data_IF_844740735443
#
_entry.id   IF_844740735443
#
_cell.length_a   1.000
_cell.length_b   1.000
_cell.length_c   1.000
_cell.angle_alpha   90.00
_cell.angle_beta   90.00
_cell.angle_gamma   90.00
#
_symmetry.space_group_name_H-M   'P 1'
#
loop_
_entity.id
_entity.type
_entity.pdbx_description
1 polymer ?
#
# COMPACT_ATOMS: atom_id res chain seq x y z
N UNK A 1 18.49 -24.31 65.20
CA UNK A 1 17.23 -23.57 64.39
C UNK A 1 16.69 -22.30 64.37
N UNK A 2 17.00 -21.37 65.20
CA UNK A 2 16.59 -20.08 64.68
C UNK A 2 17.60 -19.80 63.16
N UNK A 3 19.20 -19.84 63.56
CA UNK A 3 19.71 -19.55 62.32
C UNK A 3 19.24 -19.86 61.12
N UNK A 4 18.94 -21.54 61.06
CA UNK A 4 18.64 -22.06 59.56
C UNK A 4 17.29 -21.21 59.22
N UNK A 5 16.52 -21.26 60.30
CA UNK A 5 15.54 -20.93 59.79
C UNK A 5 15.20 -19.31 59.30
N UNK A 6 16.34 -18.84 59.91
CA UNK A 6 16.37 -16.75 59.24
C UNK A 6 16.82 -16.84 57.73
N UNK A 7 17.55 -17.91 57.66
CA UNK A 7 18.32 -18.06 55.94
C UNK A 7 17.33 -18.47 55.09
N UNK A 8 16.77 -19.31 55.30
CA UNK A 8 15.20 -20.15 54.65
C UNK A 8 14.27 -18.80 54.68
N UNK A 9 14.12 -17.97 55.43
CA UNK A 9 13.19 -16.94 55.30
C UNK A 9 14.15 -15.58 53.97
N UNK A 10 15.41 -15.24 54.37
CA UNK A 10 16.21 -14.19 53.76
C UNK A 10 15.87 -14.96 51.61
N UNK A 11 16.41 -15.99 52.26
CA UNK A 11 16.52 -16.66 50.66
C UNK A 11 15.07 -16.90 50.07
N UNK A 12 13.64 -16.80 50.41
CA UNK A 12 12.46 -16.49 50.11
C UNK A 12 12.62 -15.17 49.87
N UNK A 13 12.93 -14.21 50.30
CA UNK A 13 12.42 -13.03 50.39
C UNK A 13 13.11 -12.35 49.14
N UNK A 14 14.53 -12.93 48.83
CA UNK A 14 15.50 -12.71 47.50
C UNK A 14 14.49 -12.85 46.26
N UNK A 15 14.36 -14.20 46.48
CA UNK A 15 13.50 -15.00 45.43
C UNK A 15 12.08 -14.66 45.04
N UNK A 16 11.41 -13.82 46.13
CA UNK A 16 10.26 -13.06 46.09
C UNK A 16 10.37 -11.96 45.23
N UNK A 17 11.62 -11.26 45.63
CA UNK A 17 12.01 -9.53 44.83
C UNK A 17 12.17 -9.67 43.39
N UNK A 18 12.99 -10.65 42.85
CA UNK A 18 13.60 -11.16 42.10
C UNK A 18 12.27 -11.64 40.56
N UNK A 19 11.15 -12.02 41.33
CA UNK A 19 9.73 -12.06 40.45
C UNK A 19 9.05 -10.40 40.20
N UNK A 20 9.23 -9.73 41.14
CA UNK A 20 8.72 -8.67 40.94
C UNK A 20 9.10 -7.05 39.60
N UNK A 21 10.42 -7.71 39.03
CA UNK A 21 11.01 -6.97 38.03
C UNK A 21 10.96 -7.84 36.49
N UNK A 22 10.10 -9.17 36.43
CA UNK A 22 10.12 -9.94 35.31
C UNK A 22 8.80 -10.16 34.85
N UNK A 23 7.77 -8.86 35.28
CA UNK A 23 6.27 -8.65 34.09
C UNK A 23 7.36 -7.56 33.88
N UNK A 24 7.44 -7.36 31.69
CA UNK A 24 7.61 -6.89 30.98
C UNK A 24 6.14 -5.75 30.48
N UNK A 25 5.88 -4.93 31.48
CA UNK A 25 4.41 -5.08 31.40
C UNK A 25 4.85 -3.55 30.06
N UNK A 26 3.97 -3.65 28.93
CA UNK A 26 4.07 -2.89 27.99
C UNK A 26 3.08 -2.18 27.64
N UNK A 27 3.98 -0.41 28.68
CA UNK A 27 4.04 0.63 28.60
C UNK A 27 2.73 1.35 27.44
N UNK A 28 1.32 1.23 28.15
CA UNK A 28 0.40 2.02 27.24
C UNK A 28 0.51 2.91 26.61
N UNK A 29 0.00 2.63 25.05
CA UNK A 29 0.60 3.38 23.76
C UNK A 29 -0.45 4.79 23.87
N UNK A 30 -0.17 5.65 24.85
CA UNK A 30 -0.79 6.86 24.47
C UNK A 30 -0.13 8.22 23.56
N UNK A 31 -1.29 8.26 22.79
CA UNK A 31 -0.84 9.57 21.93
C UNK A 31 -0.65 11.30 23.29
N UNK A 32 -0.29 12.11 22.65
CA UNK A 32 -0.24 13.35 23.48
C UNK A 32 -1.15 14.12 23.17
N UNK A 33 -1.51 15.18 24.50
CA UNK A 33 -2.87 15.43 24.73
C UNK A 33 -3.18 16.75 23.38
N UNK A 34 -1.73 17.02 22.91
CA UNK A 34 -1.59 17.98 21.75
C UNK A 34 -2.39 17.26 20.25
N UNK A 35 -2.14 15.75 20.57
CA UNK A 35 -2.90 15.41 19.08
C UNK A 35 -4.47 15.23 19.36
N UNK A 36 -4.46 15.07 20.50
CA UNK A 36 -6.45 15.36 20.51
C UNK A 36 -7.04 16.93 20.12
N UNK A 37 -6.03 17.70 19.80
CA UNK A 37 -6.09 19.22 19.23
C UNK A 37 -6.62 19.51 17.67
N UNK A 38 -5.65 18.02 17.15
CA UNK A 38 -5.68 17.71 15.61
C UNK A 38 -6.94 17.46 15.34
N UNK A 39 -7.96 18.16 13.97
CA UNK A 39 -8.56 17.79 13.31
C UNK A 39 -8.39 17.30 11.94
N UNK A 40 -9.36 16.48 11.69
CA UNK A 40 -9.72 15.61 10.64
C UNK A 40 -9.97 16.70 9.48
N UNK A 41 -10.00 16.96 8.34
CA UNK A 41 -10.15 17.84 7.94
C UNK A 41 -11.20 17.08 6.37
N UNK A 42 -10.76 15.69 6.67
CA UNK A 42 -11.61 14.55 5.74
C UNK A 42 -13.22 13.96 6.48
N UNK A 43 -13.47 14.50 7.34
CA UNK A 43 -14.15 13.60 8.63
C UNK A 43 -15.54 13.58 7.73
N UNK A 44 -16.30 11.90 8.00
CA UNK A 44 -17.21 12.02 7.08
C UNK A 44 -17.32 12.31 5.64
N UNK A 45 -15.86 12.30 4.74
CA UNK A 45 -16.18 12.40 3.66
C UNK A 45 -15.99 10.84 3.14
N UNK A 46 -16.80 9.95 2.30
CA UNK A 46 -17.22 9.07 1.65
C UNK A 46 -15.91 8.28 0.70
N UNK A 47 -15.34 9.22 -0.01
CA UNK A 47 -14.50 9.33 -0.95
C UNK A 47 -13.15 9.16 -0.48
N UNK A 48 -12.46 10.09 0.76
CA UNK A 48 -11.65 9.51 1.38
C UNK A 48 -11.54 7.95 2.34
N UNK A 49 -12.80 8.12 2.72
CA UNK A 49 -12.99 6.35 3.98
C UNK A 49 -12.40 5.47 2.62
N UNK A 50 -13.14 5.81 1.30
CA UNK A 50 -12.69 4.00 0.35
C UNK A 50 -11.06 4.46 0.15
N UNK A 51 -10.69 5.41 0.13
CA UNK A 51 -9.21 5.67 -0.37
C UNK A 51 -8.28 5.30 1.01
N UNK A 52 -8.79 5.16 1.46
CA UNK A 52 -8.53 4.57 3.07
C UNK A 52 -8.58 2.91 3.07
N UNK A 53 -9.54 2.80 2.64
CA UNK A 53 -9.98 0.98 2.67
C UNK A 53 -8.49 0.50 1.82
N UNK A 54 -8.81 0.97 0.53
CA UNK A 54 -7.07 0.49 -0.34
C UNK A 54 -5.84 0.81 0.30
N UNK A 55 -5.39 2.10 1.45
CA UNK A 55 -4.24 2.00 1.73
C UNK A 55 -4.38 1.29 2.99
N UNK A 56 -5.44 0.82 3.38
CA UNK A 56 -5.43 0.43 4.92
C UNK A 56 -4.93 -1.56 4.23
N UNK A 57 -6.15 -1.97 3.03
CA UNK A 57 -5.72 -3.56 2.75
C UNK A 57 -4.32 -3.79 2.22
N UNK A 58 -3.83 -2.73 1.58
CA UNK A 58 -2.49 -2.40 1.23
C UNK A 58 -1.22 -2.65 2.29
N UNK A 59 -1.41 -1.77 3.69
CA UNK A 59 -0.33 -1.84 4.80
C UNK A 59 -0.56 -2.09 5.75
N UNK A 60 -1.99 -2.25 6.27
CA UNK A 60 -2.09 -1.84 7.44
C UNK A 60 -2.64 -3.50 8.50
N UNK A 61 -3.45 -3.86 6.86
CA UNK A 61 -4.25 -5.40 7.05
C UNK A 61 -3.47 -6.67 7.40
N UNK A 62 -2.28 -6.56 6.68
CA UNK A 62 -0.76 -7.86 7.43
C UNK A 62 -0.96 -8.08 8.77
N UNK A 63 -1.17 -7.31 9.32
CA UNK A 63 -0.64 -6.71 10.82
C UNK A 63 -2.17 -6.62 11.47
N UNK A 64 -2.94 -5.92 11.48
CA UNK A 64 -4.48 -5.43 11.56
C UNK A 64 -5.22 -6.53 11.33
N UNK A 65 -5.26 -7.29 10.37
CA UNK A 65 -6.27 -8.40 10.11
C UNK A 65 -7.25 -7.64 9.31
N UNK A 66 -8.05 -8.46 8.18
CA UNK A 66 -8.89 -7.41 7.15
C UNK A 66 -10.40 -6.99 7.80
N UNK A 67 -10.68 -7.52 9.06
CA UNK A 67 -11.59 -7.21 9.46
C UNK A 67 -11.23 -6.22 11.26
N UNK A 68 -10.28 -5.79 11.04
CA UNK A 68 -9.68 -4.89 11.96
C UNK A 68 -9.39 -5.47 13.40
N UNK A 69 -9.80 -6.57 13.82
CA UNK A 69 -9.60 -7.03 14.64
C UNK A 69 -8.27 -7.27 15.41
N UNK A 70 -7.07 -6.78 15.03
CA UNK A 70 -5.45 -7.16 15.16
C UNK A 70 -4.83 -8.45 15.04
N UNK A 71 -5.93 -9.14 14.25
CA UNK A 71 -5.59 -11.24 14.12
C UNK A 71 -4.58 -11.07 13.13
N UNK A 72 -4.08 -10.19 12.04
CA UNK A 72 -3.79 -10.32 10.91
C UNK A 72 -2.27 -11.29 10.98
N UNK A 73 -2.27 -11.97 9.90
CA UNK A 73 -0.87 -13.15 10.02
C UNK A 73 0.26 -12.75 10.34
N UNK A 74 0.68 -11.29 10.07
CA UNK A 74 1.97 -10.87 10.77
C UNK A 74 1.83 -10.26 12.22
N UNK A 75 0.60 -9.70 12.30
CA UNK A 75 0.23 -9.79 13.55
C UNK A 75 0.22 -10.51 14.51
N UNK A 76 -0.10 -11.63 14.81
CA UNK A 76 -0.64 -12.64 15.82
C UNK A 76 0.61 -13.64 16.80
N UNK A 77 1.46 -13.00 15.94
CA UNK A 77 2.69 -13.17 16.45
C UNK A 77 3.58 -12.25 17.35
N UNK A 78 3.09 -10.86 17.01
CA UNK A 78 3.34 -9.76 17.65
C UNK A 78 3.28 -9.54 19.01
N UNK A 79 4.59 -8.97 20.05
CA UNK A 79 3.75 -8.63 21.22
C UNK A 79 4.42 -6.99 21.24
N UNK A 80 3.93 -6.43 22.04
CA UNK A 80 2.13 -6.50 22.12
C UNK A 80 1.38 -6.64 20.77
N UNK A 81 0.14 -7.01 20.75
CA UNK A 81 -0.44 -7.49 19.46
C UNK A 81 -0.98 -6.50 18.86
N UNK A 82 -1.21 -5.74 17.50
CA UNK A 82 -2.17 -4.92 16.86
C UNK A 82 -3.25 -4.60 17.25
N UNK A 83 -3.95 -3.55 18.07
CA UNK A 83 -5.07 -3.54 18.50
C UNK A 83 -6.40 -3.15 17.63
N UNK A 84 -7.37 -3.87 18.45
CA UNK A 84 -8.84 -4.65 17.93
C UNK A 84 -9.15 -3.15 17.49
N UNK A 85 -9.45 -2.40 16.60
CA UNK A 85 -9.98 -1.44 15.71
C UNK A 85 -11.76 -1.56 16.12
N UNK A 86 -12.38 -2.95 16.40
CA UNK A 86 -13.84 -2.69 16.70
C UNK A 86 -14.06 -2.37 18.10
N UNK A 87 -13.02 -2.18 19.22
CA UNK A 87 -13.21 -2.31 20.56
C UNK A 87 -13.41 -1.14 20.80
N UNK A 88 -14.32 -0.12 21.44
CA UNK A 88 -14.78 0.86 22.17
C UNK A 88 -13.28 2.12 22.59
N UNK A 89 -12.69 0.98 23.64
CA UNK A 89 -11.42 1.96 24.00
C UNK A 89 -10.21 2.22 22.45
N UNK A 90 -10.61 1.67 20.98
CA UNK A 90 -9.99 2.79 20.38
C UNK A 90 -10.33 3.37 19.67
N UNK A 91 -11.96 2.84 19.47
CA UNK A 91 -13.13 4.00 18.70
C UNK A 91 -13.68 5.17 19.72
N UNK A 92 -13.43 5.08 21.32
CA UNK A 92 -13.09 6.49 21.78
C UNK A 92 -11.71 7.24 21.78
N UNK A 93 -10.78 7.02 21.10
CA UNK A 93 -9.73 8.10 20.93
C UNK A 93 -10.39 8.71 19.66
N UNK A 94 -9.42 10.09 20.02
CA UNK A 94 -9.86 11.03 19.30
C UNK A 94 -9.19 11.00 18.00
N UNK A 95 -10.14 11.45 16.55
CA UNK A 95 -8.99 11.06 15.25
C UNK A 95 -7.50 11.35 15.05
N UNK A 96 -7.36 12.82 16.22
CA UNK A 96 -5.89 13.20 16.21
C UNK A 96 -4.76 12.34 16.99
N UNK A 97 -5.44 11.47 17.72
CA UNK A 97 -4.63 10.45 18.57
C UNK A 97 -3.96 9.20 17.14
N UNK A 98 -5.71 8.87 16.69
CA UNK A 98 -5.13 7.59 16.15
C UNK A 98 -4.41 7.90 15.00
N UNK A 99 -4.27 9.68 14.12
CA UNK A 99 -3.66 10.07 12.71
C UNK A 99 -1.89 9.93 13.57
N UNK A 100 -2.00 10.28 14.75
CA UNK A 100 -0.59 10.62 15.44
C UNK A 100 0.04 9.05 15.67
N UNK A 101 -0.94 8.76 16.22
CA UNK A 101 -0.48 6.97 16.00
C UNK A 101 0.31 6.05 14.66
N UNK A 102 -0.32 6.59 13.64
CA UNK A 102 0.03 6.16 12.48
C UNK A 102 1.12 6.64 12.12
N UNK A 103 1.46 8.20 12.16
CA UNK A 103 2.04 9.01 11.66
C UNK A 103 3.89 8.72 12.45
N UNK A 104 3.75 8.72 13.99
CA UNK A 104 4.86 7.87 14.86
C UNK A 104 5.20 7.03 14.75
N UNK A 105 4.43 5.77 14.82
CA UNK A 105 4.22 4.54 14.97
C UNK A 105 4.72 3.97 16.72
N UNK A 106 5.10 3.21 16.70
CA UNK A 106 6.20 2.50 17.86
C UNK A 106 5.95 1.05 17.83
N UNK A 107 7.40 0.71 17.99
CA UNK A 107 8.00 -0.75 17.89
C UNK A 107 6.50 -2.02 18.59
N UNK A 108 6.27 -2.84 17.84
CA UNK A 108 6.51 -3.20 16.62
C UNK A 108 5.60 -2.70 15.32
N UNK A 109 5.00 -1.34 15.68
CA UNK A 109 4.01 -0.91 14.27
C UNK A 109 5.74 0.36 14.00
N UNK A 110 5.50 0.22 12.34
CA UNK A 110 6.22 0.75 12.17
C UNK A 110 6.14 2.40 11.81
N UNK A 111 6.44 3.68 11.93
CA UNK A 111 6.39 4.89 11.64
C UNK A 111 5.80 5.18 10.24
N UNK A 112 4.86 5.63 9.58
CA UNK A 112 4.43 5.72 8.15
C UNK A 112 4.22 7.38 7.82
N UNK A 113 4.89 7.89 8.47
CA UNK A 113 5.69 9.62 8.32
C UNK A 113 6.11 9.98 6.58
N UNK A 114 7.04 8.78 6.47
CA UNK A 114 8.04 9.29 5.60
C UNK A 114 7.61 8.67 4.06
N UNK A 115 6.45 7.41 4.16
CA UNK A 115 5.76 6.81 3.07
C UNK A 115 4.38 7.56 2.87
N UNK A 116 3.35 7.95 3.76
CA UNK A 116 2.21 8.36 3.74
C UNK A 116 1.95 9.71 3.51
N UNK A 117 1.57 10.50 2.83
CA UNK A 117 1.27 11.71 2.57
C UNK A 117 0.36 12.27 4.34
N UNK A 118 0.03 13.76 4.34
CA UNK A 118 -0.50 14.21 5.52
C UNK A 118 -2.01 13.21 5.44
N UNK A 119 -3.13 13.45 3.88
CA UNK A 119 -3.91 13.38 3.85
C UNK A 119 -4.28 12.08 3.61
N UNK A 120 -3.28 11.03 3.02
CA UNK A 120 -3.44 9.48 3.29
C UNK A 120 -3.88 8.90 4.44
N UNK A 121 -2.86 9.44 5.69
CA UNK A 121 -2.81 9.35 7.16
C UNK A 121 -4.19 9.54 7.43
N UNK A 122 -4.97 10.73 7.10
CA UNK A 122 -6.02 11.27 7.50
C UNK A 122 -7.48 10.27 6.61
N UNK A 123 -7.01 9.97 5.36
CA UNK A 123 -8.08 8.95 4.73
C UNK A 123 -7.68 7.45 5.75
N UNK A 124 -6.80 6.84 5.98
CA UNK A 124 -6.79 6.01 7.29
C UNK A 124 -7.76 6.13 8.15
N UNK A 125 -7.74 7.14 9.22
CA UNK A 125 -8.52 7.57 9.88
C UNK A 125 -9.85 7.27 9.89
N UNK A 126 -10.27 8.05 8.94
CA UNK A 126 -12.02 7.63 8.39
C UNK A 126 -11.77 6.39 8.21
N UNK A 127 -11.50 5.63 7.28
CA UNK A 127 -11.40 3.69 7.34
C UNK A 127 -11.15 3.03 8.74
N UNK A 128 -10.75 3.65 9.39
CA UNK A 128 -10.33 2.88 10.94
C UNK A 128 -12.09 2.80 11.41
N UNK A 129 -12.33 4.05 11.52
CA UNK A 129 -14.00 4.81 11.92
C UNK A 129 -14.76 3.63 11.32
N UNK A 130 -14.66 3.29 10.37
CA UNK A 130 -15.84 2.11 9.94
C UNK A 130 -15.49 1.01 10.53
N UNK A 131 -15.09 0.61 11.52
CA UNK A 131 -14.89 -0.65 11.96
C UNK A 131 -15.51 -0.80 13.61
N UNK A 132 -16.19 0.67 13.52
CA UNK A 132 -17.02 0.88 14.96
C UNK A 132 -18.49 0.19 14.61
N UNK A 133 -18.81 -0.78 15.27
CA UNK A 133 -20.25 -1.44 14.84
C UNK A 133 -21.43 -1.13 15.62
N UNK A 134 -21.05 -0.04 16.21
CA UNK A 134 -22.33 1.09 16.65
C UNK A 134 -22.56 2.06 15.96
N UNK A 135 -21.92 2.35 14.97
CA UNK A 135 -22.48 3.43 13.48
C UNK A 135 -23.09 2.58 13.13
N UNK A 136 -24.24 3.01 12.43
CA UNK A 136 -24.95 2.19 11.56
C UNK A 136 -24.07 1.92 10.20
N UNK A 137 -24.45 0.93 10.04
CA UNK A 137 -23.46 0.32 8.72
C UNK A 137 -24.77 1.06 7.62
N UNK A 138 -24.69 2.50 7.13
CA UNK A 138 -25.35 2.53 6.15
C UNK A 138 -24.02 1.49 5.33
N UNK A 139 -24.68 1.19 4.34
CA UNK A 139 -24.31 1.13 2.80
C UNK A 139 -23.94 2.22 2.33
N UNK A 140 -23.19 2.52 1.53
CA UNK A 140 -23.09 4.26 1.34
C UNK A 140 -24.28 4.96 1.33
N UNK A 141 -24.60 5.61 1.89
CA UNK A 141 -26.02 6.43 2.02
C UNK A 141 -25.88 7.33 0.82
N UNK A 142 -26.26 7.02 -0.23
CA UNK A 142 -26.56 8.02 -0.93
C UNK A 142 -27.38 9.13 -0.41
N UNK A 143 -26.80 10.37 0.25
CA UNK A 143 -27.51 11.26 0.64
C UNK A 143 -28.92 11.39 -0.09
N UNK A 144 -30.19 11.29 0.96
CA UNK A 144 -31.42 12.06 -0.05
C UNK A 144 -30.81 13.66 -0.57
N UNK A 145 -30.95 13.80 -1.57
CA UNK A 145 -30.13 15.48 -2.35
C UNK A 145 -30.97 16.52 -1.85
N UNK A 146 -30.18 16.63 -0.90
CA UNK A 146 -30.12 18.04 -0.15
C UNK A 146 -29.16 18.74 -1.53
N UNK A 147 -29.97 19.60 -2.00
CA UNK A 147 -29.00 20.44 -2.92
C UNK A 147 -27.68 20.10 -3.43
N UNK A 148 -26.68 19.72 -3.76
CA UNK A 148 -25.28 19.55 -3.76
C UNK A 148 -24.97 20.84 -4.56
N UNK A 149 -24.21 21.55 -4.23
CA UNK A 149 -23.83 22.79 -4.83
C UNK A 149 -23.46 22.08 -6.36
N UNK A 150 -23.72 23.07 -7.14
CA UNK A 150 -23.54 22.78 -8.85
C UNK A 150 -22.07 22.41 -8.69
N UNK A 151 -21.18 22.92 -8.24
CA UNK A 151 -19.41 22.69 -8.03
C UNK A 151 -18.93 21.27 -7.27
N UNK A 152 -19.89 20.96 -6.45
CA UNK A 152 -19.45 19.67 -5.97
C UNK A 152 -19.90 18.09 -6.86
N UNK A 153 -21.20 18.37 -7.36
CA UNK A 153 -21.25 17.52 -8.27
C UNK A 153 -20.87 17.46 -9.97
N UNK A 154 -20.12 18.57 -10.17
CA UNK A 154 -19.46 18.96 -11.28
C UNK A 154 -18.28 18.21 -11.00
N UNK A 155 -17.06 18.11 -9.89
CA UNK A 155 -16.27 17.70 -9.31
C UNK A 155 -16.21 16.21 -9.45
N UNK A 156 -17.46 15.48 -8.49
CA UNK A 156 -17.43 14.22 -8.70
C UNK A 156 -17.62 13.57 -10.02
N UNK A 157 -18.35 14.16 -10.88
CA UNK A 157 -18.29 13.61 -12.26
C UNK A 157 -17.10 13.34 -13.06
N UNK A 158 -16.25 14.65 -12.92
CA UNK A 158 -14.90 14.93 -13.25
C UNK A 158 -13.70 14.06 -12.74
N UNK A 159 -14.06 13.63 -11.42
CA UNK A 159 -13.17 12.59 -10.93
C UNK A 159 -13.54 11.06 -11.32
N UNK A 160 -15.09 10.71 -11.64
CA UNK A 160 -15.59 8.96 -11.70
C UNK A 160 -14.89 8.96 -13.02
N UNK A 161 -15.43 10.44 -14.33
CA UNK A 161 -14.89 10.65 -15.67
C UNK A 161 -13.11 10.29 -15.68
N UNK A 162 -12.20 10.59 -14.43
CA UNK A 162 -11.02 10.85 -14.55
C UNK A 162 -10.59 9.27 -14.09
N UNK A 163 -11.28 8.68 -13.15
CA UNK A 163 -11.29 7.20 -12.72
C UNK A 163 -11.65 6.41 -13.70
N UNK A 164 -12.53 6.15 -14.48
CA UNK A 164 -13.00 5.65 -15.29
C UNK A 164 -11.75 5.62 -16.97
N UNK A 165 -11.48 7.00 -16.88
CA UNK A 165 -10.04 6.94 -18.22
C UNK A 165 -9.21 6.11 -17.35
N UNK A 166 -8.46 6.10 -16.29
CA UNK A 166 -7.21 5.92 -15.12
C UNK A 166 -7.31 4.46 -15.49
N UNK A 167 -8.69 3.36 -15.24
CA UNK A 167 -9.06 2.21 -15.48
C UNK A 167 -8.76 1.44 -16.40
N UNK A 168 -8.91 2.50 -17.95
CA UNK A 168 -9.15 1.73 -18.72
C UNK A 168 -7.57 1.59 -19.43
N UNK A 169 -6.58 2.65 -18.85
CA UNK A 169 -4.90 3.02 -19.37
C UNK A 169 -4.32 2.22 -18.53
N UNK A 170 -4.45 1.34 -17.34
CA UNK A 170 -4.00 0.31 -16.84
C UNK A 170 -4.23 -0.93 -17.60
N UNK A 171 -5.48 -1.18 -18.12
CA UNK A 171 -6.16 -2.51 -18.71
C UNK A 171 -5.78 -2.89 -20.22
N UNK A 172 -5.18 -1.79 -20.46
CA UNK A 172 -4.05 -1.28 -21.66
C UNK A 172 -2.97 -1.71 -21.70
N UNK A 173 -2.87 -0.90 -20.49
CA UNK A 173 -1.05 -1.05 -20.13
C UNK A 173 -0.50 -2.53 -20.11
N UNK A 174 -1.61 -3.00 -19.14
CA UNK A 174 -1.09 -4.64 -18.51
C UNK A 174 -1.39 -5.57 -19.39
N UNK A 175 -2.12 -5.43 -20.67
CA UNK A 175 -2.37 -6.07 -21.62
C UNK A 175 -1.64 -6.19 -22.78
N UNK A 176 -0.82 -4.91 -22.82
CA UNK A 176 0.31 -4.54 -24.25
C UNK A 176 1.21 -5.33 -23.75
N UNK A 177 1.34 -5.05 -22.06
CA UNK A 177 2.57 -5.26 -21.39
C UNK A 177 2.54 -7.03 -21.61
N UNK A 178 1.74 -7.62 -21.32
CA UNK A 178 1.70 -8.95 -21.08
C UNK A 178 1.79 -9.81 -23.16
N UNK A 179 1.37 -9.09 -24.03
CA UNK A 179 1.74 -9.20 -25.64
C UNK A 179 3.20 -8.87 -25.50
N UNK A 180 4.51 -8.56 -24.94
CA UNK A 180 5.12 -7.62 -24.90
C UNK A 180 5.33 -6.71 -26.27
N UNK A 181 4.35 -6.12 -26.15
CA UNK A 181 4.85 -4.58 -27.01
C UNK A 181 4.82 -3.50 -25.51
N UNK A 182 6.61 -3.87 -25.30
CA UNK A 182 6.64 -2.86 -24.11
C UNK A 182 6.67 -1.08 -24.08
N UNK A 183 6.98 -1.22 -26.19
CA UNK A 183 6.35 0.37 -26.43
C UNK A 183 5.06 0.34 -25.92
N UNK A 184 3.84 0.27 -26.37
CA UNK A 184 2.83 0.58 -26.12
C UNK A 184 2.62 0.50 -24.13
N UNK A 185 2.79 -0.45 -23.93
CA UNK A 185 2.86 -0.74 -22.48
C UNK A 185 3.52 0.67 -21.68
N UNK A 186 4.16 0.97 -22.16
CA UNK A 186 5.03 2.39 -21.47
C UNK A 186 4.33 3.72 -21.68
N UNK A 187 3.82 3.83 -22.87
CA UNK A 187 2.98 4.87 -23.25
C UNK A 187 1.50 4.77 -22.26
N UNK A 188 1.08 3.46 -22.10
CA UNK A 188 -0.49 3.62 -21.87
C UNK A 188 0.02 3.98 -20.13
N UNK A 189 0.73 3.15 -19.23
CA UNK A 189 1.24 3.56 -18.16
C UNK A 189 1.55 5.23 -17.62
N UNK A 190 2.50 5.47 -18.58
CA UNK A 190 3.06 7.38 -19.19
C UNK A 190 1.37 8.02 -19.09
N UNK A 191 0.71 7.87 -19.42
CA UNK A 191 -0.80 9.03 -19.64
C UNK A 191 -1.54 8.81 -18.53
N UNK A 192 -1.28 7.05 -18.04
CA UNK A 192 -2.28 6.58 -16.41
C UNK A 192 -1.50 7.85 -15.29
N UNK A 193 -0.32 7.73 -15.59
CA UNK A 193 0.51 8.72 -14.77
C UNK A 193 -0.26 10.45 -14.59
N UNK A 194 -0.61 10.37 -15.91
CA UNK A 194 -1.18 12.19 -16.00
C UNK A 194 -2.14 12.27 -15.31
N UNK A 195 -3.03 11.17 -15.40
CA UNK A 195 -4.05 11.19 -14.12
C UNK A 195 -3.84 11.23 -13.08
N UNK A 196 -2.77 10.26 -11.99
CA UNK A 196 -2.71 10.01 -10.73
C UNK A 196 -1.09 10.00 -11.20
N UNK A 197 0.01 11.06 -10.58
CA UNK A 197 1.01 11.57 -10.97
C UNK A 197 2.05 10.96 -9.67
N UNK A 198 1.42 10.41 -8.52
CA UNK A 198 2.18 9.55 -7.23
C UNK A 198 1.47 8.49 -7.25
N UNK A 199 1.32 7.85 -8.37
CA UNK A 199 0.54 6.12 -8.08
C UNK A 199 2.16 5.34 -7.90
N UNK A 200 2.34 4.59 -7.45
CA UNK A 200 3.62 3.90 -7.38
C UNK A 200 3.68 2.78 -8.27
N UNK A 201 2.88 1.90 -8.06
CA UNK A 201 2.45 0.43 -8.90
C UNK A 201 3.08 0.97 -9.98
N UNK A 202 2.01 1.95 -11.27
CA UNK A 202 2.34 2.59 -12.37
C UNK A 202 3.90 3.00 -12.16
N UNK A 203 4.64 3.50 -11.83
CA UNK A 203 5.98 4.33 -11.82
C UNK A 203 6.98 2.78 -11.64
N UNK A 204 6.42 2.18 -11.07
CA UNK A 204 7.54 0.80 -10.44
C UNK A 204 7.29 -0.12 -12.07
N UNK A 205 6.15 -0.12 -12.38
CA UNK A 205 6.30 -0.83 -13.65
C UNK A 205 6.41 0.34 -14.95
N UNK A 206 6.92 1.37 -15.08
CA UNK A 206 7.51 1.60 -15.90
C UNK A 206 9.50 1.96 -15.84
N UNK A 207 9.98 1.82 -14.56
CA UNK A 207 11.13 1.46 -14.44
C UNK A 207 11.11 -0.41 -14.79
N UNK A 208 10.21 -0.99 -14.78
CA UNK A 208 10.31 -2.36 -15.19
C UNK A 208 10.44 -2.44 -16.52
N UNK A 209 9.99 -1.45 -17.26
CA UNK A 209 9.43 -1.66 -18.89
C UNK A 209 10.87 -1.16 -19.33
N UNK A 210 11.94 -0.30 -18.92
CA UNK A 210 12.59 0.28 -19.17
C UNK A 210 14.07 -0.53 -19.99
N UNK A 211 14.47 -1.10 -18.94
CA UNK A 211 15.70 -2.50 -19.35
C UNK A 211 15.09 -3.65 -20.57
N UNK A 212 13.34 -3.82 -20.54
CA UNK A 212 12.48 -4.88 -21.60
C UNK A 212 12.88 -3.85 -23.35
N UNK A 213 12.33 -2.58 -22.92
CA UNK A 213 12.57 -2.17 -24.36
C UNK A 213 14.00 -1.77 -24.70
N UNK A 214 14.77 -1.22 -24.10
CA UNK A 214 16.00 -1.82 -24.29
C UNK A 214 16.51 -2.89 -25.30
N UNK A 215 16.46 -4.24 -24.92
CA UNK A 215 16.72 -5.08 -24.51
C UNK A 215 15.94 -6.13 -25.80
N UNK A 216 14.56 -5.87 -26.36
CA UNK A 216 14.28 -5.91 -27.48
C UNK A 216 13.88 -4.90 -28.81
N UNK A 217 14.73 -3.83 -28.27
CA UNK A 217 15.22 -2.78 -29.48
C UNK A 217 17.04 -3.74 -30.19
N UNK A 218 17.39 -3.97 -29.12
CA UNK A 218 18.74 -4.65 -29.42
C UNK A 218 18.52 -5.99 -30.37
N UNK A 219 17.31 -6.83 -29.54
CA UNK A 219 16.93 -8.08 -30.26
C UNK A 219 16.74 -7.72 -31.35
N UNK A 220 16.51 -6.54 -32.04
CA UNK A 220 15.33 -6.47 -33.46
C UNK A 220 16.82 -6.10 -34.43
N UNK A 221 17.08 -5.14 -33.58
CA UNK A 221 18.76 -5.12 -34.89
C UNK A 221 20.05 -5.92 -34.97
N UNK A 222 19.56 -6.87 -34.38
CA UNK A 222 20.36 -7.94 -34.42
C UNK A 222 19.67 -8.88 -35.23
N UNK A 223 18.31 -9.33 -34.82
CA UNK A 223 17.55 -9.73 -36.16
C UNK A 223 17.70 -9.04 -37.78
N UNK A 224 18.09 -7.76 -37.70
CA UNK A 224 18.08 -6.91 -39.11
C UNK A 224 19.69 -7.44 -39.47
N UNK A 225 20.44 -7.43 -38.76
CA UNK A 225 21.99 -7.63 -38.97
C UNK A 225 22.01 -9.21 -39.80
N UNK A 226 21.36 -9.85 -39.03
CA UNK A 226 21.46 -11.68 -39.32
C UNK A 226 20.68 -11.95 -40.54
N UNK A 227 19.84 -10.81 -40.47
CA UNK A 227 18.94 -10.66 -42.57
C UNK A 227 19.82 -10.51 -42.87
N UNK A 228 20.39 -9.39 -43.05
CA UNK A 228 21.41 -8.76 -44.03
C UNK A 228 22.64 -9.92 -44.26
N UNK A 229 23.27 -10.37 -43.11
CA UNK A 229 24.45 -10.95 -43.66
C UNK A 229 23.87 -12.41 -43.95
N UNK A 230 22.97 -13.27 -43.82
CA UNK A 230 22.37 -14.15 -44.37
C UNK A 230 21.70 -13.92 -46.17
N UNK A 231 21.40 -12.17 -46.44
CA UNK A 231 20.92 -12.11 -47.57
C UNK A 231 22.32 -12.23 -48.55
N UNK A 232 23.63 -11.72 -47.75
CA UNK A 232 24.62 -11.66 -48.76
C UNK A 232 24.96 -12.94 -48.82
N UNK A 233 25.16 -13.85 -47.72
CA UNK A 233 25.71 -14.97 -47.73
C UNK A 233 24.87 -16.18 -49.40
N UNK A 234 23.38 -16.11 -49.10
CA UNK A 234 22.91 -16.66 -49.99
C UNK A 234 22.80 -15.94 -51.24
N UNK A 235 23.51 -14.62 -51.36
CA UNK A 235 23.65 -13.87 -52.87
C UNK A 235 25.20 -14.73 -53.32
N UNK A 236 25.68 -14.54 -52.20
CA UNK A 236 27.18 -15.01 -52.94
C UNK A 236 27.06 -16.46 -53.61
N UNK A 237 26.55 -17.59 -52.68
CA UNK A 237 26.08 -18.97 -52.82
C UNK A 237 25.26 -19.10 -54.18
N UNK A 238 24.45 -18.54 -54.25
CA UNK A 238 24.19 -18.36 -55.98
C UNK A 238 24.83 -18.06 -56.96
N UNK A 239 26.00 -16.75 -56.78
CA UNK A 239 26.76 -16.34 -57.71
C UNK A 239 27.72 -17.83 -57.96
N UNK A 240 28.19 -18.54 -57.22
CA UNK A 240 29.29 -19.38 -57.57
C UNK A 240 28.48 -20.37 -58.04
N UNK A 241 27.23 -21.08 -57.46
CA UNK A 241 26.42 -22.06 -58.54
C UNK A 241 26.61 -21.73 -60.26
N UNK A 242 25.76 -20.48 -60.25
CA UNK A 242 25.68 -19.85 -61.50
C UNK A 242 27.14 -20.30 -62.59
N UNK A 243 28.04 -19.82 -61.37
CA UNK A 243 29.50 -19.73 -62.26
C UNK A 243 30.19 -21.32 -62.39
N UNK A 244 29.36 -22.04 -61.85
CA UNK A 244 29.72 -23.52 -61.55
C UNK A 244 29.53 -24.41 -62.85
N UNK A 245 28.33 -23.71 -63.07
CA UNK A 245 27.26 -24.78 -64.49
C UNK A 245 27.32 -24.12 -65.41
N UNK A 246 28.88 -23.04 -65.86
CA UNK A 246 28.77 -22.52 -67.04
C UNK A 246 29.93 -23.26 -67.54
N UNK A 247 30.51 -24.41 -67.03
CA UNK A 247 31.65 -24.80 -67.66
C UNK A 247 31.25 -26.53 -68.24
#
# INVERSE_FOLDING_TARGET
>A
MKTVLNLIVSTLIILFAMSFNYYGGVTPWVAPKSADKLKNPLKDNATATNEGKKLYTQMCAVCHGPKGKGDGMAGAALNPRPSNFTSEKVQAQTDGAIYWKITEGRSPMASYKAVLKDNQRWQLVNYIRTFNKNKPTTKPAEKPIEKIEPQEEKARRLEKEANEKYTKLIVEADTSFAAKNYKAAKIQYSEALKIRPSDSLVIFKLNELTPLIVEAEKREILKQEIKKELKKELKEEIIQELKGEQK
#
